data_IF_430295864992
#
_entry.id   IF_430295864992
#
_cell.length_a   1.000
_cell.length_b   1.000
_cell.length_c   1.000
_cell.angle_alpha   90.00
_cell.angle_beta   90.00
_cell.angle_gamma   90.00
#
_symmetry.space_group_name_H-M   'P 1'
#
loop_
_entity.id
_entity.type
_entity.pdbx_description
1 polymer ?
#
# COMPACT_ATOMS: atom_id res chain seq x y z
N UNK A 1 0.76 -15.46 -9.80
CA UNK A 1 -0.66 -14.51 -9.82
C UNK A 1 -0.55 -13.49 -9.17
N UNK A 2 -1.23 -12.99 -9.99
CA UNK A 2 -1.23 -11.08 -9.35
C UNK A 2 -2.51 -10.83 -8.34
N UNK A 3 -2.36 -10.46 -7.07
CA UNK A 3 -3.82 -9.91 -6.63
C UNK A 3 -4.22 -8.51 -6.29
N UNK A 4 -3.00 -7.31 -6.43
CA UNK A 4 -3.16 -6.33 -6.04
C UNK A 4 -4.03 -5.62 -7.04
N UNK A 5 -5.31 -4.95 -6.56
CA UNK A 5 -6.22 -4.64 -7.95
C UNK A 5 -4.99 -3.16 -8.59
N UNK A 6 -4.94 -2.74 -9.81
CA UNK A 6 -4.99 -1.75 -10.30
C UNK A 6 -5.63 -0.22 -9.81
N UNK A 7 -5.16 1.07 -10.08
CA UNK A 7 -5.98 1.97 -9.86
C UNK A 7 -5.28 3.48 -10.38
N UNK A 8 -5.79 4.21 -10.40
CA UNK A 8 -5.51 5.53 -11.26
C UNK A 8 -5.45 6.52 -10.16
N UNK A 9 -4.33 7.57 -10.31
CA UNK A 9 -3.94 8.21 -9.52
C UNK A 9 -2.52 9.91 -10.04
N UNK A 10 -3.31 10.61 -9.84
CA UNK A 10 -2.44 12.10 -10.36
C UNK A 10 -2.30 11.86 -12.07
N UNK A 11 -2.75 11.41 -13.18
CA UNK A 11 -3.11 11.24 -14.01
C UNK A 11 -2.03 9.88 -14.70
N UNK A 12 -1.73 8.77 -13.88
CA UNK A 12 -0.62 7.69 -14.24
C UNK A 12 -2.12 6.45 -13.67
N UNK A 13 -1.75 5.27 -14.38
CA UNK A 13 -2.11 3.82 -13.77
C UNK A 13 -0.86 3.13 -13.05
N UNK A 14 -1.85 2.45 -11.98
CA UNK A 14 -0.23 1.73 -11.65
C UNK A 14 -1.41 0.52 -11.00
N UNK A 15 0.15 -0.35 -11.22
CA UNK A 15 -0.06 -2.01 -11.69
C UNK A 15 0.75 -2.79 -10.84
N UNK A 16 0.73 -3.69 -10.04
CA UNK A 16 1.14 -4.22 -9.85
C UNK A 16 1.58 -5.99 -10.21
N UNK A 17 3.00 -6.24 -10.37
CA UNK A 17 2.55 -7.28 -10.84
C UNK A 17 2.85 -8.61 -10.51
N UNK A 18 2.56 -8.28 -9.07
CA UNK A 18 2.74 -9.80 -8.06
C UNK A 18 4.17 -9.59 -7.10
N UNK A 19 4.13 -10.57 -6.27
CA UNK A 19 5.47 -10.68 -5.49
C UNK A 19 6.52 -11.55 -6.32
N UNK A 20 7.48 -10.29 -6.26
CA UNK A 20 8.96 -10.31 -6.59
C UNK A 20 8.88 -9.80 -8.24
N UNK A 21 7.52 -9.33 -8.60
CA UNK A 21 7.71 -8.98 -9.81
C UNK A 21 7.91 -7.10 -9.88
N UNK A 22 7.65 -6.80 -11.18
CA UNK A 22 7.80 -5.44 -11.05
C UNK A 22 6.84 -4.48 -10.08
N UNK A 23 6.54 -3.24 -9.88
CA UNK A 23 5.59 -2.02 -9.90
C UNK A 23 5.76 -1.09 -10.92
N UNK A 24 5.02 -0.67 -11.81
CA UNK A 24 4.60 -0.08 -12.83
C UNK A 24 3.86 0.88 -12.32
N UNK A 25 3.84 1.99 -13.19
CA UNK A 25 3.13 3.59 -13.71
C UNK A 25 3.08 3.70 -14.92
N UNK A 26 1.68 3.84 -15.78
CA UNK A 26 1.92 4.01 -16.64
C UNK A 26 0.68 5.08 -17.30
N UNK A 27 1.11 5.72 -18.28
CA UNK A 27 0.73 7.07 -18.91
C UNK A 27 -0.74 6.63 -19.73
N UNK A 28 -1.61 7.86 -19.35
CA UNK A 28 -2.65 7.36 -20.49
C UNK A 28 -2.48 7.25 -21.73
N UNK A 29 -3.37 6.71 -22.61
CA UNK A 29 -3.29 6.05 -23.95
C UNK A 29 -2.41 4.89 -24.26
N UNK A 30 -1.91 4.02 -23.34
CA UNK A 30 -1.18 3.10 -23.48
C UNK A 30 -2.48 1.72 -24.58
N UNK A 31 -1.70 1.12 -25.40
CA UNK A 31 -2.71 -0.09 -26.11
C UNK A 31 -1.27 -1.15 -26.12
N UNK A 32 -1.94 -1.79 -26.30
CA UNK A 32 -1.11 -3.36 -27.14
C UNK A 32 -0.07 -3.62 -26.12
N UNK A 33 1.15 -4.43 -26.08
CA UNK A 33 1.85 -4.61 -24.75
C UNK A 33 2.87 -3.89 -24.42
N UNK A 34 2.83 -3.73 -23.50
CA UNK A 34 3.66 -2.70 -23.06
C UNK A 34 4.63 -3.85 -21.74
N UNK A 35 4.45 -4.63 -22.15
CA UNK A 35 5.54 -5.74 -21.62
C UNK A 35 7.41 -5.66 -21.71
N UNK A 36 7.99 -4.67 -20.37
CA UNK A 36 9.52 -4.12 -20.78
C UNK A 36 10.18 -5.01 -21.72
N UNK A 37 10.88 -4.98 -22.67
CA UNK A 37 11.93 -5.82 -23.81
C UNK A 37 13.31 -5.07 -22.84
N UNK A 38 14.13 -6.06 -22.90
CA UNK A 38 15.65 -5.79 -22.33
C UNK A 38 16.09 -4.80 -23.56
N UNK A 39 16.53 -3.65 -22.90
CA UNK A 39 17.10 -2.20 -24.24
C UNK A 39 15.85 -1.50 -25.01
N UNK A 40 14.80 -1.81 -24.62
CA UNK A 40 13.90 -1.16 -25.19
C UNK A 40 13.31 -0.24 -23.82
N UNK A 41 12.62 1.30 -24.34
CA UNK A 41 11.71 2.10 -23.52
C UNK A 41 10.45 1.86 -24.08
N UNK A 42 9.49 1.86 -23.59
CA UNK A 42 8.10 1.69 -23.75
C UNK A 42 7.51 3.18 -23.40
N UNK A 43 7.17 4.21 -24.02
CA UNK A 43 6.37 5.34 -24.10
C UNK A 43 6.17 5.87 -23.65
N UNK A 44 4.97 4.87 -23.07
CA UNK A 44 3.43 4.58 -21.69
C UNK A 44 3.92 4.57 -20.68
N UNK A 45 5.26 3.93 -20.54
CA UNK A 45 5.76 3.44 -19.36
C UNK A 45 6.31 5.00 -18.42
N UNK A 46 5.92 5.12 -17.42
CA UNK A 46 5.97 6.47 -16.44
C UNK A 46 7.83 5.73 -16.30
N UNK A 47 7.44 5.14 -15.29
CA UNK A 47 8.67 3.79 -14.79
C UNK A 47 8.27 2.99 -14.23
N UNK A 48 8.82 2.11 -13.68
CA UNK A 48 8.96 0.94 -13.07
C UNK A 48 10.08 0.12 -12.41
N UNK A 49 9.28 -0.21 -11.26
CA UNK A 49 10.59 -0.84 -10.07
C UNK A 49 10.59 -2.08 -9.79
N UNK A 50 11.39 -2.87 -10.03
CA UNK A 50 11.80 -4.08 -10.33
C UNK A 50 11.63 -4.63 -8.76
N UNK A 51 11.23 -5.58 -8.69
CA UNK A 51 11.39 -6.52 -7.13
C UNK A 51 10.41 -5.96 -5.64
N UNK A 52 9.42 -4.86 -6.77
CA UNK A 52 8.63 -3.86 -5.83
C UNK A 52 7.24 -4.24 -5.63
N UNK A 53 7.04 -5.97 -6.46
CA UNK A 53 5.64 -6.05 -6.47
C UNK A 53 5.19 -7.01 -4.98
N UNK A 54 4.15 -6.26 -4.56
CA UNK A 54 3.76 -7.53 -3.74
C UNK A 54 2.57 -8.39 -3.99
N UNK A 55 2.04 -9.46 -2.92
CA UNK A 55 1.42 -10.57 -3.29
C UNK A 55 0.15 -10.04 -3.21
N UNK A 56 -0.39 -9.87 -1.51
CA UNK A 56 -1.76 -9.47 -1.25
C UNK A 56 -2.35 -8.29 -1.36
N UNK A 57 -1.62 -7.44 -0.88
CA UNK A 57 -1.96 -6.21 -0.13
C UNK A 57 -1.84 -5.20 -1.30
N UNK A 58 -2.80 -4.46 -2.00
CA UNK A 58 -2.66 -3.47 -2.90
C UNK A 58 -2.20 -1.98 -2.63
N UNK A 59 -1.15 -1.35 -3.19
CA UNK A 59 -0.86 -0.46 -2.71
C UNK A 59 -1.95 0.81 -2.79
N UNK A 60 -1.52 2.07 -1.70
CA UNK A 60 -2.05 3.31 -1.46
C UNK A 60 -1.37 4.48 -2.09
N UNK A 61 -1.84 5.25 -2.98
CA UNK A 61 -1.56 6.53 -3.14
C UNK A 61 -2.08 7.79 -2.44
N UNK A 62 -1.01 8.26 -1.47
CA UNK A 62 -1.26 9.96 -0.52
C UNK A 62 -0.32 10.52 -0.85
N UNK A 63 -0.82 11.85 -1.00
CA UNK A 63 0.33 12.95 -1.09
C UNK A 63 1.10 13.16 -1.62
N UNK A 64 0.96 12.81 -3.06
CA UNK A 64 1.98 12.44 -4.12
C UNK A 64 2.59 11.36 -4.23
N UNK A 65 2.78 10.93 -3.35
CA UNK A 65 3.38 9.28 -3.32
C UNK A 65 2.50 8.22 -3.24
N UNK A 66 3.17 6.72 -3.39
CA UNK A 66 3.00 5.34 -3.35
C UNK A 66 3.78 4.45 -2.13
N UNK A 67 2.42 4.30 -1.42
CA UNK A 67 2.95 3.10 -0.36
C UNK A 67 2.77 1.75 -0.85
N UNK A 68 3.82 0.87 -0.74
CA UNK A 68 3.66 -0.15 -1.10
C UNK A 68 4.11 -1.29 -0.03
N UNK A 69 3.30 -1.87 0.79
CA UNK A 69 3.44 -3.26 1.72
C UNK A 69 3.32 -4.33 1.15
N UNK A 70 4.52 -4.90 1.57
CA UNK A 70 4.54 -6.71 1.10
C UNK A 70 3.81 -6.68 2.36
N UNK A 71 3.31 -8.44 1.90
CA UNK A 71 2.68 -9.53 3.04
C UNK A 71 3.87 -9.84 4.01
N UNK A 72 4.89 -9.42 3.77
CA UNK A 72 5.91 -9.63 4.72
C UNK A 72 6.18 -8.62 5.72
N UNK A 73 5.75 -7.55 5.54
CA UNK A 73 5.59 -6.67 6.23
C UNK A 73 6.57 -5.45 6.07
N UNK A 74 7.38 -5.43 4.78
CA UNK A 74 7.98 -4.63 4.50
C UNK A 74 7.09 -2.77 3.67
N UNK A 75 6.88 -2.19 4.67
CA UNK A 75 6.62 -0.90 3.63
C UNK A 75 7.50 -0.05 3.20
N UNK A 76 7.65 0.09 1.98
CA UNK A 76 8.84 0.92 0.97
C UNK A 76 7.28 2.34 0.80
N UNK A 77 7.97 3.98 0.01
CA UNK A 77 7.39 4.66 -0.29
C UNK A 77 8.20 5.07 -1.18
N UNK A 78 7.54 5.03 -2.61
CA UNK A 78 8.11 5.77 -4.04
C UNK A 78 7.58 7.26 -4.19
N UNK A 79 7.87 7.93 -4.95
CA UNK A 79 7.48 8.97 -5.36
C UNK A 79 6.56 8.78 -6.45
N UNK A 80 5.35 9.42 -6.67
CA UNK A 80 4.30 8.85 -7.66
C UNK A 80 4.69 9.04 -8.85
N UNK A 81 5.26 10.09 -9.32
CA UNK A 81 5.41 10.25 -10.15
C UNK A 81 6.51 9.52 -11.16
N UNK A 82 7.97 9.63 -10.72
CA UNK A 82 9.30 9.50 -11.07
C UNK A 82 9.19 7.86 -10.49
N UNK A 83 8.87 7.31 -9.45
CA UNK A 83 9.04 5.69 -9.24
C UNK A 83 10.22 5.96 -8.10
N UNK A 84 10.45 7.20 -7.89
CA UNK A 84 11.90 7.13 -6.72
C UNK A 84 11.41 7.10 -5.90
N UNK A 85 12.31 6.15 -5.10
CA UNK A 85 12.45 5.40 -3.64
C UNK A 85 12.98 5.97 -2.49
N UNK A 86 12.18 6.42 -1.76
CA UNK A 86 12.47 7.23 -0.09
C UNK A 86 13.01 6.26 0.84
N UNK A 87 12.37 5.44 1.11
CA UNK A 87 12.28 4.53 2.22
C UNK A 87 12.08 3.32 1.64
N UNK A 88 12.52 2.32 2.50
CA UNK A 88 12.55 0.35 2.27
C UNK A 88 12.34 0.25 3.86
N UNK A 89 11.17 0.05 4.71
CA UNK A 89 11.72 -0.55 6.35
C UNK A 89 10.84 -1.59 6.87
N UNK A 90 10.87 -2.30 7.66
CA UNK A 90 10.28 -3.68 8.08
C UNK A 90 9.17 -2.67 9.28
N UNK A 91 7.81 -3.63 9.59
CA UNK A 91 6.76 -3.03 10.38
C UNK A 91 7.34 -4.12 11.03
N UNK A 92 8.77 -4.12 12.50
CA UNK A 92 8.77 -5.29 13.08
C UNK A 92 7.95 -5.91 14.09
N UNK A 93 8.01 -7.16 14.32
CA UNK A 93 7.02 -7.49 15.05
C UNK A 93 5.26 -8.05 14.32
N UNK A 94 5.07 -6.96 13.04
CA UNK A 94 3.96 -7.59 12.73
C UNK A 94 3.36 -8.80 12.17
N UNK A 95 4.18 -9.60 11.56
CA UNK A 95 3.49 -11.07 11.31
C UNK A 95 3.23 -10.68 9.49
N UNK A 96 2.61 -11.08 9.06
CA UNK A 96 2.20 -11.17 7.99
C UNK A 96 1.11 -10.20 7.62
N UNK A 97 0.52 -9.51 6.41
CA UNK A 97 0.44 -8.92 6.01
C UNK A 97 -1.11 -9.27 4.20
N UNK A 98 -2.30 -9.20 4.98
CA UNK A 98 -3.39 -9.50 4.04
C UNK A 98 -4.25 -8.46 3.55
N UNK A 99 -4.61 -7.63 4.47
CA UNK A 99 -5.01 -5.97 4.54
C UNK A 99 -3.86 -5.28 3.58
N UNK A 100 -4.80 -4.49 2.61
CA UNK A 100 -4.33 -3.36 2.22
C UNK A 100 -3.84 -2.61 2.98
N UNK A 101 -2.63 -1.40 3.20
CA UNK A 101 -3.11 0.04 3.70
C UNK A 101 -3.72 0.88 3.38
N UNK A 102 -3.99 1.96 4.31
CA UNK A 102 -5.01 3.19 4.00
C UNK A 102 -4.46 4.27 4.51
N UNK A 103 -5.03 5.33 3.99
CA UNK A 103 -4.45 6.97 4.43
C UNK A 103 -4.58 7.57 4.49
N UNK A 104 -4.94 7.97 5.98
CA UNK A 104 -6.07 9.29 6.63
C UNK A 104 -5.44 10.28 7.32
N UNK A 105 -5.72 11.93 7.55
CA UNK A 105 -4.94 12.88 7.92
C UNK A 105 -3.39 12.59 8.15
N UNK A 106 -2.46 12.46 7.13
CA UNK A 106 -1.17 12.67 7.35
C UNK A 106 -0.38 11.38 7.56
N UNK A 107 -1.29 10.01 7.76
CA UNK A 107 -0.91 8.97 8.10
C UNK A 107 -1.11 7.54 7.37
N UNK A 108 -0.26 6.81 7.33
CA UNK A 108 -0.25 5.49 6.44
C UNK A 108 -0.27 4.14 7.48
N UNK A 109 -1.55 4.09 7.69
CA UNK A 109 -1.84 2.67 8.35
C UNK A 109 -1.91 1.51 7.61
N UNK A 110 -1.31 0.30 8.70
CA UNK A 110 -0.80 -1.20 8.24
C UNK A 110 -1.49 -2.08 9.22
N UNK A 111 -2.69 -2.69 8.96
CA UNK A 111 -2.98 -3.75 9.80
C UNK A 111 -2.27 -5.45 9.41
N UNK A 112 -1.91 -5.75 10.51
CA UNK A 112 -1.51 -7.02 10.18
C UNK A 112 -2.09 -8.28 10.86
N UNK A 113 -2.29 -8.89 10.16
CA UNK A 113 -2.82 -10.67 10.32
C UNK A 113 -3.13 -10.93 11.68
N UNK A 114 -2.25 -10.48 12.92
CA UNK A 114 -2.20 -10.35 14.15
C UNK A 114 -3.16 -9.56 14.57
N UNK A 115 -3.70 -8.84 13.95
CA UNK A 115 -4.81 -7.78 14.80
C UNK A 115 -3.82 -6.29 14.95
N UNK A 116 -2.80 -6.26 14.85
CA UNK A 116 -2.45 -4.90 15.01
C UNK A 116 -1.73 -3.56 13.74
N UNK A 117 -2.30 -2.81 14.38
CA UNK A 117 -2.62 -1.94 13.09
C UNK A 117 -0.79 -0.79 13.39
N UNK A 118 -0.20 -0.75 12.47
CA UNK A 118 0.56 0.10 12.30
C UNK A 118 0.50 1.79 11.71
N UNK A 119 0.83 2.62 12.64
CA UNK A 119 0.47 4.09 12.17
C UNK A 119 1.89 4.66 11.95
N UNK A 120 1.77 4.43 10.47
CA UNK A 120 3.40 5.37 10.25
C UNK A 120 3.01 6.94 9.84
N UNK A 121 3.90 7.77 9.78
CA UNK A 121 3.88 9.39 9.32
C UNK A 121 4.03 9.36 7.88
N UNK A 122 3.16 9.84 7.38
CA UNK A 122 3.13 9.75 5.72
C UNK A 122 4.28 10.89 5.22
N UNK A 123 5.22 10.61 4.67
CA UNK A 123 6.77 11.82 4.40
C UNK A 123 7.58 11.18 3.94
N UNK A 124 8.53 11.75 3.75
CA UNK A 124 10.09 10.88 2.62
C UNK A 124 10.21 10.39 3.95
N UNK A 125 10.56 9.99 5.28
CA UNK A 125 11.27 9.11 6.18
C UNK A 125 10.58 8.68 6.88
N UNK A 126 10.69 7.37 7.18
CA UNK A 126 10.01 6.36 7.75
C UNK A 126 9.91 6.72 9.41
N UNK A 127 9.10 7.12 9.82
CA UNK A 127 8.44 7.64 10.71
C UNK A 127 7.42 6.47 11.87
N UNK A 128 7.58 5.29 12.73
CA UNK A 128 6.73 4.61 12.97
C UNK A 128 5.62 5.76 14.12
N UNK A 129 4.68 6.11 14.31
CA UNK A 129 4.02 6.73 15.44
C UNK A 129 3.41 6.09 16.27
N UNK A 130 3.18 4.69 16.00
CA UNK A 130 2.24 4.07 16.89
C UNK A 130 1.84 2.76 16.89
N UNK A 131 2.29 1.59 17.39
CA UNK A 131 0.98 0.26 17.29
C UNK A 131 0.05 -0.07 17.54
N UNK A 132 -1.26 -0.24 17.84
CA UNK A 132 -2.67 0.07 18.31
C UNK A 132 -2.92 -1.93 17.45
N UNK A 133 -2.70 -2.71 19.27
CA UNK A 133 -2.94 -4.11 18.86
C UNK A 133 -5.03 -3.98 19.24
N UNK A 134 -5.67 -4.96 18.46
CA UNK A 134 -6.86 -5.57 18.61
C UNK A 134 -6.77 -7.11 19.34
N UNK A 135 -6.02 -7.60 19.46
CA UNK A 135 -5.45 -9.32 20.09
C UNK A 135 -6.38 -9.65 19.26
N UNK A 136 -6.61 -10.03 18.23
CA UNK A 136 -7.90 -10.61 17.27
C UNK A 136 -6.84 -10.67 16.08
N UNK A 137 -7.39 -11.74 14.99
CA UNK A 137 -6.85 -11.85 13.63
C UNK A 137 -8.06 -11.01 12.58
N UNK A 138 -7.05 -10.57 11.73
CA UNK A 138 -7.49 -9.77 11.32
C UNK A 138 -6.99 -9.64 9.62
N UNK A 139 -7.50 -9.89 8.61
CA UNK A 139 -7.18 -9.53 7.03
C UNK A 139 -8.14 -9.19 6.25
N UNK A 140 -9.09 -8.73 6.64
CA UNK A 140 -9.77 -7.44 6.04
C UNK A 140 -9.53 -6.29 6.02
N UNK A 141 -9.18 -5.60 4.28
CA UNK A 141 -8.91 -3.90 4.74
C UNK A 141 -9.56 -3.21 5.62
N UNK A 142 -9.45 -2.45 6.23
CA UNK A 142 -10.78 -1.60 7.16
C UNK A 142 -11.23 -0.36 6.02
N UNK A 143 -12.68 0.20 6.33
CA UNK A 143 -13.24 0.61 5.78
C UNK A 143 -13.35 2.07 6.75
N UNK A 144 -13.19 3.25 5.82
CA UNK A 144 -13.54 4.51 6.76
C UNK A 144 -15.26 4.97 5.96
N UNK A 145 -15.83 5.07 6.62
CA UNK A 145 -17.67 5.42 6.45
C UNK A 145 -17.63 6.54 7.76
N UNK A 146 -17.95 7.65 7.17
CA UNK A 146 -18.30 9.08 7.59
C UNK A 146 -17.07 9.02 8.86
N UNK A 147 -17.70 9.48 10.18
CA UNK A 147 -16.62 9.68 11.02
C UNK A 147 -16.19 8.22 11.81
N UNK A 148 -16.22 7.39 10.99
CA UNK A 148 -15.77 5.65 11.74
C UNK A 148 -15.08 4.80 11.03
N UNK A 149 -13.51 4.87 11.61
CA UNK A 149 -13.27 3.14 11.31
C UNK A 149 -13.38 1.91 11.35
N UNK A 150 -14.06 1.38 10.40
CA UNK A 150 -14.72 -0.34 10.79
C UNK A 150 -13.35 -0.83 10.15
N UNK A 151 -13.32 -2.15 11.21
CA UNK A 151 -12.42 -3.44 11.23
C UNK A 151 -13.35 -4.35 11.34
N UNK A 152 -12.78 -5.39 10.23
CA UNK A 152 -13.34 -6.83 10.51
C UNK A 152 -12.29 -7.30 11.14
N UNK A 153 -12.31 -7.98 12.56
CA UNK A 153 -11.39 -9.68 12.79
C UNK A 153 -12.05 -10.72 12.82
N UNK A 154 -11.23 -11.76 13.02
CA UNK A 154 -12.62 -12.97 12.87
C UNK A 154 -13.70 -13.13 13.52
N UNK A 155 -14.00 -12.69 14.73
CA UNK A 155 -14.91 -13.25 15.86
C UNK A 155 -15.75 -11.69 15.68
N UNK A 156 -15.11 -10.00 15.45
CA UNK A 156 -15.81 -9.05 15.95
C UNK A 156 -16.01 -7.93 14.61
N UNK A 157 -16.39 -7.65 14.98
CA UNK A 157 -16.67 -6.13 13.59
C UNK A 157 -16.35 -4.81 14.53
N UNK A 158 -15.43 -4.32 14.61
CA UNK A 158 -14.87 -3.08 15.39
C UNK A 158 -15.10 -1.79 14.89
N UNK A 159 -15.90 -0.55 15.63
CA UNK A 159 -16.64 0.29 15.01
C UNK A 159 -15.72 1.53 15.60
N UNK A 160 -15.20 2.22 15.43
CA UNK A 160 -13.83 2.91 16.35
C UNK A 160 -14.24 4.54 15.41
N UNK A 161 -14.49 5.70 16.71
CA UNK A 161 -14.34 7.01 16.41
C UNK A 161 -13.69 7.54 17.18
N UNK A 162 -13.25 8.87 16.91
CA UNK A 162 -12.99 9.79 17.81
C UNK A 162 -13.68 9.98 18.92
N UNK A 163 -13.90 10.24 19.83
CA UNK A 163 -14.34 10.83 21.30
C UNK A 163 -14.38 11.99 21.20
N UNK A 164 -15.86 12.14 20.76
CA UNK A 164 -16.33 13.85 21.13
C UNK A 164 -15.96 14.54 21.85
N UNK A 165 -15.18 15.56 22.62
CA UNK A 165 -15.21 16.48 23.95
C UNK A 165 -15.89 17.31 24.01
#
# INVERSE_FOLDING_TARGET
MTIPSPFAYDGLLYLNGGRGKSLFAIKPGAIGDLTPKEGKTNEFLAWSQERSGTYLPTQVAYDGALYVLSDTGILSRFDAKTGAMSYRSRLEAGGAFTSSPWAYNGRIFCLSEEGKTFVVKAGEKFELLHVNPLDEMAQATPAIVADRLLIRTETRLFSIREKVR
#
